data_IF_562159431656
#
_entry.id   IF_562159431656
#
_cell.length_a   1.000
_cell.length_b   1.000
_cell.length_c   1.000
_cell.angle_alpha   90.00
_cell.angle_beta   90.00
_cell.angle_gamma   90.00
#
_symmetry.space_group_name_H-M   'P 1'
#
loop_
_entity.id
_entity.type
_entity.pdbx_description
1 polymer ?
#
# COMPACT_ATOMS: atom_id res chain seq x y z
N UNK A 1 -19.64 -12.20 -7.57
CA UNK A 1 -19.52 -11.31 -8.37
C UNK A 1 -19.70 -11.39 -10.04
N UNK A 2 -19.29 -10.10 -10.83
CA UNK A 2 -18.87 -10.28 -12.03
C UNK A 2 -18.10 -9.51 -12.28
N UNK A 3 -16.92 -10.39 -12.63
CA UNK A 3 -15.46 -9.52 -13.33
C UNK A 3 -15.36 -9.14 -14.53
N UNK A 4 -15.80 -8.30 -15.22
CA UNK A 4 -15.78 -8.32 -16.66
C UNK A 4 -14.69 -7.04 -17.13
N UNK A 5 -13.33 -7.58 -17.89
CA UNK A 5 -12.60 -6.11 -18.23
C UNK A 5 -13.28 -5.19 -19.29
N UNK A 6 -14.81 -5.52 -20.00
CA UNK A 6 -15.56 -5.05 -20.96
C UNK A 6 -15.83 -3.69 -20.16
N UNK A 7 -16.52 -3.74 -18.99
CA UNK A 7 -16.75 -2.37 -18.81
C UNK A 7 -15.66 -1.40 -17.79
N UNK A 8 -14.81 -1.76 -17.39
CA UNK A 8 -13.61 -1.01 -17.38
C UNK A 8 -12.79 -0.62 -18.12
N UNK A 9 -12.89 -0.84 -19.44
CA UNK A 9 -12.10 -0.05 -20.87
C UNK A 9 -11.85 1.39 -20.32
N UNK A 10 -13.01 2.08 -20.22
CA UNK A 10 -13.50 3.34 -20.40
C UNK A 10 -12.31 4.16 -19.47
N UNK A 11 -11.72 3.15 -18.03
CA UNK A 11 -11.67 3.99 -16.60
C UNK A 11 -10.73 4.34 -17.15
N UNK A 12 -10.21 6.25 -16.70
CA UNK A 12 -8.75 6.97 -17.45
C UNK A 12 -7.59 6.16 -16.63
N UNK A 13 -6.74 6.70 -17.12
CA UNK A 13 -5.49 6.09 -16.26
C UNK A 13 -5.13 6.70 -15.14
N UNK A 14 -5.12 7.69 -14.60
CA UNK A 14 -5.40 8.36 -13.29
C UNK A 14 -5.80 7.32 -12.02
N UNK A 15 -7.08 7.24 -12.97
CA UNK A 15 -8.44 5.78 -11.74
C UNK A 15 -7.57 4.84 -12.25
N UNK A 16 -7.34 4.43 -12.81
CA UNK A 16 -6.20 2.98 -12.71
C UNK A 16 -5.13 2.94 -11.91
N UNK A 17 -4.27 3.92 -12.11
CA UNK A 17 -3.22 4.00 -10.88
C UNK A 17 -3.72 4.22 -9.67
N UNK A 18 -4.89 5.04 -9.31
CA UNK A 18 -5.17 4.99 -7.81
C UNK A 18 -6.10 3.69 -7.07
N UNK A 19 -6.40 3.33 -8.09
CA UNK A 19 -7.37 2.16 -7.93
C UNK A 19 -6.83 0.90 -7.65
N UNK A 20 -5.23 0.57 -8.75
CA UNK A 20 -5.10 -0.38 -8.51
C UNK A 20 -3.69 -0.46 -7.51
N UNK A 21 -3.20 0.92 -6.86
CA UNK A 21 -2.34 1.24 -5.89
C UNK A 21 -3.18 0.45 -4.45
N UNK A 22 -4.42 0.93 -4.65
CA UNK A 22 -4.88 0.56 -3.72
C UNK A 22 -5.52 -0.97 -3.51
N UNK A 23 -5.76 -1.65 -4.57
CA UNK A 23 -5.64 -3.03 -4.83
C UNK A 23 -4.08 -3.72 -3.89
N UNK A 24 -3.38 -2.98 -4.29
CA UNK A 24 -1.63 -3.56 -4.12
C UNK A 24 -1.33 -3.26 -2.00
N UNK A 25 -2.26 -2.08 -2.23
CA UNK A 25 -2.03 -1.46 -0.47
C UNK A 25 -2.93 -2.54 0.38
N UNK A 26 -3.91 -2.98 -0.01
CA UNK A 26 -4.95 -4.11 0.62
C UNK A 26 -4.57 -5.27 0.85
N UNK A 27 -3.22 -5.90 -0.54
CA UNK A 27 -2.84 -7.01 -0.60
C UNK A 27 -1.94 -6.99 0.91
N UNK A 28 -0.82 -6.29 0.11
CA UNK A 28 0.29 -5.96 1.32
C UNK A 28 -0.50 -5.78 2.71
N UNK A 29 -1.30 -5.24 3.42
CA UNK A 29 -1.70 -4.79 4.69
C UNK A 29 -2.34 -6.13 5.49
N UNK A 30 -2.95 -6.97 4.17
CA UNK A 30 -3.34 -8.48 4.55
C UNK A 30 -2.39 -9.25 4.98
N UNK A 31 -1.45 -9.16 4.28
CA UNK A 31 0.41 -10.01 4.60
C UNK A 31 0.61 -10.10 5.72
N UNK A 32 1.03 -8.37 5.89
CA UNK A 32 1.37 -8.58 6.95
C UNK A 32 0.59 -8.18 8.87
N UNK A 33 -1.03 -8.31 8.53
CA UNK A 33 -1.87 -8.18 9.21
C UNK A 33 -1.58 -9.50 10.37
N UNK A 34 -1.66 -9.17 11.84
CA UNK A 34 -1.84 -10.29 12.84
C UNK A 34 -2.63 -10.88 12.64
N UNK A 35 -3.69 -10.83 12.33
CA UNK A 35 -5.35 -11.80 12.05
C UNK A 35 -5.09 -12.48 10.82
N UNK A 36 -3.65 -12.61 9.95
CA UNK A 36 -4.27 -12.91 8.96
C UNK A 36 -4.22 -14.38 8.91
N UNK A 37 -4.66 -15.57 8.37
CA UNK A 37 -4.39 -16.90 7.87
C UNK A 37 -3.43 -17.42 7.09
N UNK A 38 -3.66 -18.49 6.53
CA UNK A 38 -2.61 -19.15 5.43
C UNK A 38 -3.55 -19.03 4.19
N UNK A 39 -4.63 -19.23 4.29
CA UNK A 39 -5.73 -18.59 3.22
C UNK A 39 -5.57 -17.07 2.94
N UNK A 40 -6.24 -16.27 3.89
CA UNK A 40 -5.85 -14.80 3.64
C UNK A 40 -4.36 -14.47 2.60
N UNK A 41 -3.67 -15.18 3.71
CA UNK A 41 -2.09 -14.95 2.78
C UNK A 41 -2.17 -15.42 1.57
N UNK A 42 -2.27 -16.83 0.78
CA UNK A 42 -1.95 -17.13 -0.52
C UNK A 42 -3.19 -16.01 -1.16
N UNK A 43 -4.21 -15.60 -0.71
CA UNK A 43 -5.20 -14.61 -1.69
C UNK A 43 -4.53 -13.56 -2.17
N UNK A 44 -3.73 -12.70 -0.66
CA UNK A 44 -3.04 -11.41 -0.91
C UNK A 44 -1.96 -11.74 -2.06
N UNK A 45 -0.88 -12.33 -1.88
CA UNK A 45 0.14 -13.03 -2.44
C UNK A 45 0.16 -13.05 -4.02
N UNK A 46 -1.09 -13.87 -4.20
CA UNK A 46 -1.77 -13.88 -5.57
C UNK A 46 -2.14 -12.76 -6.25
N UNK A 47 -3.02 -12.15 -5.43
CA UNK A 47 -3.02 -10.43 -5.89
C UNK A 47 -1.47 -9.36 -6.13
N UNK A 48 -1.06 -9.44 -5.38
CA UNK A 48 0.22 -8.93 -5.56
C UNK A 48 1.25 -9.53 -6.51
N UNK A 49 1.63 -11.07 -6.94
CA UNK A 49 1.64 -11.20 -8.14
C UNK A 49 1.52 -10.68 -9.57
N UNK A 50 0.09 -10.32 -9.50
CA UNK A 50 -1.14 -9.94 -10.77
C UNK A 50 -0.41 -8.41 -10.96
N UNK A 51 -0.35 -7.82 -9.70
CA UNK A 51 -0.24 -6.88 -9.48
C UNK A 51 1.04 -6.12 -10.14
N UNK A 52 1.97 -6.89 -9.72
CA UNK A 52 3.34 -6.97 -10.22
C UNK A 52 3.68 -6.68 -11.67
N UNK A 53 2.70 -7.93 -12.35
CA UNK A 53 2.96 -8.44 -14.01
C UNK A 53 2.08 -7.19 -14.62
N UNK A 54 0.86 -6.90 -14.53
CA UNK A 54 -0.25 -6.10 -15.03
C UNK A 54 -0.34 -4.94 -14.76
N UNK A 55 -0.03 -4.36 -13.72
CA UNK A 55 -0.21 -2.74 -13.48
C UNK A 55 -0.07 -1.94 -14.01
N UNK A 56 1.07 -1.64 -14.59
CA UNK A 56 1.44 -0.92 -15.62
C UNK A 56 0.78 -1.06 -17.44
N UNK A 57 0.98 -2.18 -17.50
CA UNK A 57 0.11 -2.31 -18.60
C UNK A 57 -1.33 -1.95 -18.59
N UNK A 58 -1.87 -2.32 -18.08
CA UNK A 58 -3.50 -1.54 -17.86
C UNK A 58 -3.54 -0.03 -17.35
N UNK A 59 -2.29 0.21 -16.88
CA UNK A 59 -2.48 2.13 -16.86
C UNK A 59 -1.84 2.54 -18.11
N UNK A 60 -0.84 1.66 -18.73
CA UNK A 60 -0.59 2.15 -20.25
C UNK A 60 -1.65 1.87 -21.66
N UNK A 61 -2.03 1.28 -21.21
CA UNK A 61 -3.11 0.48 -22.67
C UNK A 61 -4.28 0.06 -21.83
N UNK A 62 -5.59 1.24 -21.53
CA UNK A 62 -6.94 1.03 -21.06
C UNK A 62 -7.45 -0.12 -22.29
N UNK A 63 -6.97 -0.33 -23.30
CA UNK A 63 -7.51 -1.89 -24.19
C UNK A 63 -6.84 -3.05 -24.45
N UNK A 64 -6.32 -3.59 -23.27
CA UNK A 64 -5.73 -4.65 -22.99
C UNK A 64 -6.54 -5.23 -22.08
N UNK A 65 -7.54 -5.52 -22.51
CA UNK A 65 -8.49 -6.60 -21.69
C UNK A 65 -7.67 -7.44 -20.47
N UNK A 66 -6.80 -8.09 -21.34
CA UNK A 66 -6.28 -9.49 -20.56
C UNK A 66 -5.49 -8.52 -19.07
N UNK A 67 -4.84 -7.26 -19.31
CA UNK A 67 -4.36 -6.65 -18.14
C UNK A 67 -5.41 -6.22 -16.94
N UNK A 68 -6.32 -5.56 -17.69
CA UNK A 68 -7.72 -5.08 -16.95
C UNK A 68 -8.72 -6.66 -16.47
N UNK A 69 -8.51 -7.98 -17.00
CA UNK A 69 -9.18 -8.95 -16.38
C UNK A 69 -8.16 -9.33 -15.48
N UNK A 70 -6.90 -8.95 -15.06
CA UNK A 70 -5.90 -9.69 -14.30
C UNK A 70 -6.41 -8.97 -13.42
N UNK A 71 -5.97 -7.14 -13.19
CA UNK A 71 -6.58 -6.50 -12.08
C UNK A 71 -8.02 -6.62 -11.82
N UNK A 72 -9.01 -7.27 -12.17
CA UNK A 72 -10.05 -7.12 -11.48
C UNK A 72 -10.19 -8.63 -11.09
N UNK A 73 -9.30 -9.42 -11.38
CA UNK A 73 -9.03 -10.75 -10.46
C UNK A 73 -8.12 -10.33 -9.10
N UNK A 74 -7.18 -9.65 -9.73
CA UNK A 74 -6.15 -9.24 -7.80
C UNK A 74 -6.56 -8.11 -7.37
N UNK A 75 -8.11 -7.41 -7.28
CA UNK A 75 -8.82 -6.30 -7.04
C UNK A 75 -9.20 -7.89 -5.82
N UNK A 76 -10.45 -8.76 -6.64
CA UNK A 76 -10.90 -9.75 -5.71
C UNK A 76 -10.46 -10.31 -4.82
N UNK A 77 -9.45 -11.15 -5.10
CA UNK A 77 -8.28 -11.96 -4.38
C UNK A 77 -7.91 -11.05 -3.03
N UNK A 78 -7.50 -9.50 -3.39
CA UNK A 78 -7.44 -8.40 -2.29
C UNK A 78 -8.32 -8.16 -1.59
N UNK A 79 -9.75 -8.03 -2.13
CA UNK A 79 -10.76 -8.06 -0.97
C UNK A 79 -11.30 -9.25 -0.17
N UNK A 80 -11.08 -10.53 -0.86
CA UNK A 80 -11.15 -11.63 0.23
C UNK A 80 -10.62 -11.99 1.22
N UNK A 81 -8.93 -11.42 0.95
CA UNK A 81 -7.76 -11.44 1.53
C UNK A 81 -8.26 -10.45 3.05
N UNK A 82 -8.04 -9.17 2.60
CA UNK A 82 -8.38 -8.25 4.00
C UNK A 82 -9.51 -8.53 4.41
N UNK A 83 -10.90 -8.97 4.30
CA UNK A 83 -12.11 -9.21 4.52
C UNK A 83 -11.89 -10.35 5.88
N UNK A 84 -10.89 -11.58 5.70
CA UNK A 84 -10.62 -12.05 6.48
C UNK A 84 -9.63 -11.39 7.93
N UNK A 85 -8.55 -10.89 7.02
CA UNK A 85 -7.35 -10.48 7.84
C UNK A 85 -7.04 -9.03 8.44
N UNK A 86 -8.33 -8.09 8.21
CA UNK A 86 -8.22 -7.23 8.46
C UNK A 86 -7.21 -5.83 7.81
N UNK A 87 -7.36 -4.84 7.78
CA UNK A 87 -6.21 -3.20 7.16
C UNK A 87 -6.08 -3.15 8.14
N UNK A 88 -4.51 -2.63 8.46
CA UNK A 88 -3.50 -1.25 9.01
C UNK A 88 -3.62 -0.74 8.82
N UNK A 89 -2.68 0.57 9.44
CA UNK A 89 -2.30 1.81 9.68
C UNK A 89 -2.36 2.53 8.67
N UNK A 90 -2.11 2.20 7.26
CA UNK A 90 -1.69 2.16 5.95
C UNK A 90 -3.21 3.11 5.60
N UNK A 91 -4.11 2.29 5.64
CA UNK A 91 -5.64 2.40 5.64
C UNK A 91 -6.51 2.93 6.93
N UNK A 92 -5.61 3.39 7.88
CA UNK A 92 -6.23 3.97 9.22
C UNK A 92 -6.23 5.25 8.84
N UNK A 93 -4.69 6.10 8.39
CA UNK A 93 -4.29 7.18 7.69
C UNK A 93 -4.56 7.44 6.43
N UNK A 94 -4.87 6.68 5.35
CA UNK A 94 -5.58 7.16 4.23
C UNK A 94 -6.81 7.46 4.70
N UNK A 95 -7.77 7.21 5.26
CA UNK A 95 -9.47 7.59 5.55
C UNK A 95 -9.31 8.62 5.85
N UNK A 96 -8.48 9.08 6.83
CA UNK A 96 -7.98 10.80 7.49
C UNK A 96 -8.07 11.77 6.57
N UNK A 97 -6.92 11.50 5.74
CA UNK A 97 -6.39 12.44 4.00
C UNK A 97 -7.35 12.00 3.34
N UNK A 98 -8.07 11.54 3.41
CA UNK A 98 -9.30 11.25 2.62
C UNK A 98 -10.65 12.41 3.15
N UNK A 99 -10.66 12.14 4.39
CA UNK A 99 -11.86 12.79 4.87
C UNK A 99 -11.77 14.38 4.98
N UNK A 100 -10.73 14.83 5.48
CA UNK A 100 -9.93 15.67 5.85
C UNK A 100 -10.15 16.45 4.45
N UNK A 101 -8.73 16.35 3.35
CA UNK A 101 -7.96 17.08 2.43
C UNK A 101 -9.09 16.72 0.99
N UNK A 102 -9.74 15.47 1.04
CA UNK A 102 -10.88 15.18 -0.17
C UNK A 102 -9.38 14.44 -0.84
N UNK A 103 -8.33 13.64 -0.62
CA UNK A 103 -7.89 12.79 -1.32
C UNK A 103 -8.67 11.80 -1.59
N UNK A 104 -8.24 11.26 -3.21
CA UNK A 104 -8.76 9.86 -3.48
C UNK A 104 -8.28 9.24 -2.76
N UNK A 105 -8.95 7.67 -2.13
CA UNK A 105 -8.72 7.14 -1.43
C UNK A 105 -7.61 6.02 -1.69
N UNK A 106 -7.17 5.43 -3.07
CA UNK A 106 -6.43 5.14 -4.02
C UNK A 106 -5.31 6.02 -3.28
N UNK A 107 -4.72 7.45 -4.16
CA UNK A 107 -4.16 7.94 -4.11
C UNK A 107 -3.44 8.06 -2.42
N UNK A 108 -4.06 8.39 -1.45
CA UNK A 108 -3.85 8.74 -0.11
C UNK A 108 -3.10 7.60 0.41
N UNK A 109 -3.19 6.11 -0.08
CA UNK A 109 -3.17 5.09 0.36
C UNK A 109 -1.69 4.48 -0.27
N UNK A 110 -1.94 5.05 -1.53
CA UNK A 110 -0.54 5.07 -2.61
C UNK A 110 1.07 5.83 -2.04
N UNK A 111 0.36 6.99 -1.60
CA UNK A 111 1.28 8.05 -1.00
C UNK A 111 1.95 7.74 0.25
N UNK A 112 1.29 7.26 1.41
CA UNK A 112 1.53 6.57 2.50
C UNK A 112 2.46 5.27 2.57
N UNK A 113 2.49 4.21 1.37
CA UNK A 113 2.90 3.34 1.76
C UNK A 113 4.17 2.93 1.90
N UNK A 114 4.91 3.35 0.98
CA UNK A 114 6.37 4.12 1.17
C UNK A 114 6.72 3.79 2.58
N UNK A 115 5.93 4.87 3.31
CA UNK A 115 6.19 5.37 4.89
C UNK A 115 6.02 4.11 5.55
N UNK A 116 4.61 3.33 5.89
CA UNK A 116 3.87 2.33 5.81
C UNK A 116 4.91 1.02 6.20
N UNK A 117 5.41 0.61 4.82
CA UNK A 117 6.59 -0.05 5.19
C UNK A 117 8.04 0.19 6.02
N UNK A 118 8.19 1.23 5.58
CA UNK A 118 9.55 1.21 6.41
C UNK A 118 9.26 1.53 8.39
N UNK A 119 8.09 1.83 8.41
CA UNK A 119 7.78 2.31 9.95
C UNK A 119 7.30 0.67 10.20
N UNK A 120 6.85 -0.02 9.24
CA UNK A 120 6.40 -1.75 9.85
C UNK A 120 7.69 -2.70 10.33
N UNK A 121 8.77 -1.96 9.41
CA UNK A 121 9.71 -3.17 8.98
C UNK A 121 10.64 -2.49 9.90
N UNK A 122 10.92 -1.25 10.71
CA UNK A 122 11.63 -0.57 11.68
C UNK A 122 13.40 -0.35 10.53
N UNK A 123 13.04 -0.85 9.53
CA UNK A 123 14.46 -0.85 8.76
C UNK A 123 14.97 0.04 8.71
N UNK A 124 14.72 1.43 8.95
CA UNK A 124 15.61 2.75 9.14
C UNK A 124 16.26 2.90 10.78
N UNK A 125 15.98 2.30 11.64
CA UNK A 125 16.74 2.03 13.21
C UNK A 125 17.24 0.96 13.36
N UNK A 126 17.19 0.00 12.28
CA UNK A 126 17.73 -1.24 12.82
C UNK A 126 19.77 -0.65 12.74
N UNK A 127 20.05 -0.96 13.65
CA UNK A 127 21.45 -1.06 13.97
C UNK A 127 22.20 -2.60 13.85
N UNK A 128 23.33 -2.78 13.13
CA UNK A 128 23.82 -3.55 12.30
C UNK A 128 23.93 -5.33 13.76
N UNK A 129 23.69 -4.66 15.06
CA UNK A 129 23.88 -5.25 16.16
C UNK A 129 22.16 -6.23 16.76
N UNK A 130 21.38 -6.04 15.66
CA UNK A 130 20.31 -6.90 15.98
C UNK A 130 19.81 -8.14 15.13
N UNK A 131 20.22 -9.24 16.21
CA UNK A 131 20.19 -10.85 15.77
C UNK A 131 18.89 -11.39 15.18
N UNK A 132 17.62 -10.43 15.22
CA UNK A 132 16.54 -10.81 15.07
C UNK A 132 15.49 -10.28 14.51
N UNK A 133 15.00 -9.77 12.94
CA UNK A 133 14.22 -9.14 11.97
C UNK A 133 13.04 -9.22 13.04
N UNK A 134 12.68 -7.81 12.83
CA UNK A 134 10.68 -8.26 13.33
C UNK A 134 9.77 -8.90 12.21
N UNK A 135 9.03 -9.84 13.09
CA UNK A 135 7.87 -10.34 11.90
C UNK A 135 7.27 -9.71 10.57
N UNK A 136 7.47 -8.51 10.57
CA UNK A 136 6.89 -7.57 9.26
C UNK A 136 8.32 -7.88 8.38
N UNK A 137 9.05 -7.76 8.71
CA UNK A 137 10.42 -7.43 8.27
C UNK A 137 10.42 -8.82 6.53
N UNK A 138 10.22 -10.17 7.23
CA UNK A 138 10.27 -11.14 7.21
C UNK A 138 9.31 -11.38 5.76
N UNK A 139 7.82 -10.94 6.10
CA UNK A 139 6.96 -10.86 5.29
C UNK A 139 6.80 -9.81 4.14
N UNK A 140 7.13 -8.64 4.02
CA UNK A 140 7.68 -7.80 3.27
C UNK A 140 8.77 -8.28 2.70
N UNK A 141 9.80 -9.07 2.87
CA UNK A 141 10.95 -9.24 2.07
C UNK A 141 10.10 -10.87 1.20
N UNK A 142 9.42 -11.66 1.73
CA UNK A 142 8.58 -12.40 1.03
C UNK A 142 7.86 -12.01 -0.06
N UNK A 143 6.96 -10.73 0.01
CA UNK A 143 5.87 -9.94 -1.10
C UNK A 143 6.98 -9.15 -2.17
N UNK A 144 8.65 -8.63 -1.72
CA UNK A 144 9.43 -8.91 -2.74
C UNK A 144 9.91 -9.34 -3.76
N UNK A 145 10.12 -10.28 -2.77
CA UNK A 145 10.06 -11.49 -3.48
C UNK A 145 9.61 -12.34 -4.20
N UNK A 146 8.09 -12.51 -4.15
CA UNK A 146 7.25 -12.39 -5.60
C UNK A 146 6.95 -11.63 -6.43
N UNK A 147 7.53 -10.20 -6.14
CA UNK A 147 7.91 -9.17 -7.44
C UNK A 147 9.26 -9.35 -8.02
N UNK A 148 9.75 -10.14 -7.92
CA UNK A 148 11.29 -10.31 -8.25
C UNK A 148 12.28 -9.74 -7.76
N UNK A 149 12.01 -9.15 -6.59
CA UNK A 149 12.77 -8.16 -5.86
C UNK A 149 13.63 -8.97 -5.13
N UNK A 150 15.15 -9.73 -5.23
CA UNK A 150 15.92 -10.36 -4.13
C UNK A 150 16.70 -9.19 -3.94
N UNK A 151 17.51 -9.18 -2.81
CA UNK A 151 19.00 -8.55 -2.08
C UNK A 151 19.91 -9.54 -1.30
N UNK A 152 20.44 -9.12 -1.02
CA UNK A 152 21.64 -9.59 -0.19
C UNK A 152 21.09 -10.63 1.42
N UNK A 153 20.04 -9.81 2.03
CA UNK A 153 19.20 -10.01 2.95
C UNK A 153 17.83 -9.20 3.06
N UNK A 154 17.42 -9.50 4.52
CA UNK A 154 15.72 -9.40 4.30
C UNK A 154 15.68 -7.85 4.10
N UNK A 155 16.77 -7.14 4.72
CA UNK A 155 16.42 -5.87 5.30
C UNK A 155 17.42 -5.05 3.69
N UNK A 156 17.54 -5.38 3.15
CA UNK A 156 17.99 -4.34 1.70
C UNK A 156 16.70 -5.22 0.85
N UNK A 157 16.11 -6.13 1.40
CA UNK A 157 15.49 -6.59 0.53
C UNK A 157 14.05 -5.95 0.59
N UNK A 158 13.58 -5.73 1.80
CA UNK A 158 12.40 -4.72 1.94
C UNK A 158 12.71 -2.91 1.92
N UNK A 159 13.77 -3.17 1.23
CA UNK A 159 14.36 -1.63 1.05
C UNK A 159 13.88 -1.55 -0.69
N UNK A 160 14.22 -2.95 -1.14
CA UNK A 160 14.18 -2.61 -2.76
C UNK A 160 12.68 -3.31 -3.32
N UNK A 161 12.00 -3.06 -2.07
CA UNK A 161 10.34 -3.09 -2.31
C UNK A 161 10.09 -1.87 -2.02
N UNK A 162 10.45 -1.00 -1.26
CA UNK A 162 9.88 0.16 -0.79
C UNK A 162 10.41 1.49 -2.37
N UNK A 163 11.30 1.14 -2.75
CA UNK A 163 12.18 1.65 -3.93
C UNK A 163 10.87 1.32 -5.08
N UNK A 164 10.46 0.06 -4.93
CA UNK A 164 9.38 -0.22 -6.28
C UNK A 164 8.24 0.45 -6.26
N UNK A 165 7.80 0.49 -5.14
CA UNK A 165 6.36 1.12 -4.69
C UNK A 165 6.88 2.60 -5.42
N UNK A 166 7.63 3.27 -5.11
CA UNK A 166 8.12 4.92 -5.04
C UNK A 166 7.91 4.79 -6.72
N UNK A 167 8.48 3.88 -7.15
CA UNK A 167 9.50 3.83 -8.79
C UNK A 167 7.46 3.33 -9.82
N UNK A 168 7.23 2.91 -9.07
CA UNK A 168 5.84 2.73 -9.98
C UNK A 168 4.94 3.67 -9.53
N UNK A 169 4.70 4.75 -8.29
CA UNK A 169 4.19 6.16 -8.17
C UNK A 169 4.52 6.86 -8.96
N UNK A 170 5.70 7.13 -9.29
CA UNK A 170 6.91 7.98 -10.53
C UNK A 170 6.09 7.42 -11.70
N UNK A 171 5.92 6.21 -12.28
CA UNK A 171 5.29 5.81 -13.45
C UNK A 171 4.35 6.43 -14.13
N UNK A 172 3.55 5.57 -12.87
CA UNK A 172 1.86 6.75 -12.92
C UNK A 172 1.05 8.25 -12.51
N UNK A 173 3.09 8.82 -12.23
CA UNK A 173 2.25 10.02 -11.96
C UNK A 173 1.69 10.70 -10.69
N UNK A 174 1.37 9.59 -9.69
CA UNK A 174 1.41 9.76 -8.72
C UNK A 174 2.38 10.41 -7.71
N UNK A 175 2.29 11.49 -6.74
CA UNK A 175 2.60 12.37 -5.96
C UNK A 175 3.06 10.92 -4.98
N UNK A 176 4.70 11.87 -4.65
CA UNK A 176 5.15 11.04 -3.66
C UNK A 176 5.22 11.69 -2.61
N UNK A 177 4.47 12.85 -1.99
CA UNK A 177 4.17 13.32 -0.99
C UNK A 177 2.99 14.29 -1.04
N UNK A 178 2.66 14.83 -0.04
CA UNK A 178 1.28 15.83 0.01
C UNK A 178 1.61 17.07 -0.36
N UNK A 179 2.82 17.54 -0.09
CA UNK A 179 3.55 18.76 -0.44
C UNK A 179 3.63 18.55 -1.81
N UNK A 180 4.30 17.79 -2.62
CA UNK A 180 3.94 17.63 -3.92
C UNK A 180 2.70 17.87 -4.76
N UNK A 181 1.20 17.48 -4.07
CA UNK A 181 0.08 18.04 -4.49
C UNK A 181 -0.11 19.35 -4.85
N UNK A 182 0.60 20.26 -4.11
CA UNK A 182 0.09 21.64 -4.08
C UNK A 182 -1.12 22.20 -3.55
N UNK A 183 -2.38 21.60 -3.36
CA UNK A 183 -3.32 22.08 -2.92
C UNK A 183 -3.92 22.09 -1.39
N UNK A 184 -2.85 21.46 -0.78
CA UNK A 184 -2.86 21.45 0.62
C UNK A 184 -1.52 22.89 0.94
N UNK A 185 -2.04 23.61 2.27
CA UNK A 185 -1.07 24.30 2.32
C UNK A 185 -0.34 23.63 4.03
N UNK A 186 1.06 24.03 3.65
CA UNK A 186 1.59 23.29 5.30
C UNK A 186 1.34 23.47 6.45
N UNK A 187 0.19 24.55 6.68
CA UNK A 187 -0.58 25.46 8.47
C UNK A 187 -1.38 24.89 8.02
N UNK A 188 -2.70 23.91 7.32
CA UNK A 188 -3.41 23.44 7.10
C UNK A 188 -3.08 22.23 7.54
N UNK A 189 -1.95 21.41 6.87
CA UNK A 189 -1.82 20.11 7.32
C UNK A 189 -0.97 20.25 8.74
N UNK A 190 -0.76 20.92 9.63
CA UNK A 190 0.25 20.49 10.45
C UNK A 190 -1.31 21.00 11.40
N UNK A 191 -1.82 21.79 11.13
CA UNK A 191 -3.44 22.05 12.08
C UNK A 191 -4.21 20.71 12.48
N UNK A 192 -3.84 19.85 11.40
CA UNK A 192 -4.80 18.82 11.24
C UNK A 192 -4.47 17.17 11.44
N UNK A 193 -3.14 17.26 12.05
CA UNK A 193 -2.05 16.42 11.39
C UNK A 193 -2.31 15.49 13.45
N UNK A 194 -2.27 15.84 14.39
CA UNK A 194 -2.81 15.28 16.18
C UNK A 194 -3.95 14.74 15.53
N UNK A 195 -5.34 15.10 15.03
CA UNK A 195 -6.85 14.68 15.09
C UNK A 195 -6.55 13.68 14.15
N UNK A 196 -5.49 13.71 12.93
CA UNK A 196 -6.18 13.00 12.20
C UNK A 196 -4.99 11.38 12.72
N UNK A 197 -3.81 11.41 13.41
CA UNK A 197 -2.98 10.49 13.95
C UNK A 197 -4.14 10.47 14.86
N UNK A 198 -4.70 10.56 15.82
CA UNK A 198 -5.58 10.20 16.91
C UNK A 198 -6.67 9.09 16.18
N UNK A 199 -7.52 9.44 15.52
CA UNK A 199 -8.34 9.00 14.66
C UNK A 199 -7.82 7.68 13.59
N UNK A 200 -6.34 7.56 12.86
CA UNK A 200 -5.92 6.43 12.66
C UNK A 200 -5.83 5.49 13.20
N UNK A 201 -5.09 6.02 14.67
CA UNK A 201 -4.93 4.75 15.55
C UNK A 201 -6.16 4.34 16.02
N UNK A 202 -7.13 4.89 16.77
CA UNK A 202 -9.03 4.29 16.88
C UNK A 202 -9.17 3.37 15.84
N UNK A 203 -9.05 3.68 14.37
CA UNK A 203 -9.93 3.00 13.32
C UNK A 203 -8.72 1.36 13.04
N UNK A 204 -7.55 1.53 13.37
CA UNK A 204 -6.13 0.67 13.30
C UNK A 204 -6.32 -0.42 14.56
N UNK A 205 -6.89 -1.47 14.37
CA UNK A 205 -7.29 -2.21 14.61
C UNK A 205 -5.56 -3.07 15.08
N UNK A 206 -4.75 -2.84 14.59
CA UNK A 206 -3.51 -3.50 15.02
C UNK A 206 -2.60 -2.53 15.61
N UNK A 207 -2.16 -2.98 17.00
CA UNK A 207 -1.06 -2.07 17.78
C UNK A 207 -0.55 -1.27 16.83
N UNK A 208 -0.22 -0.15 17.16
CA UNK A 208 0.80 1.12 16.93
C UNK A 208 0.55 1.64 18.16
N UNK A 209 1.67 1.80 18.68
CA UNK A 209 1.71 3.05 20.16
C UNK A 209 1.74 4.03 19.54
N UNK A 210 0.28 5.16 20.30
CA UNK A 210 -0.01 6.25 19.89
C UNK A 210 0.82 7.28 19.78
N UNK A 211 2.11 7.43 20.56
CA UNK A 211 3.42 7.94 19.99
C UNK A 211 4.24 7.78 18.63
N UNK A 212 3.94 6.72 18.36
CA UNK A 212 4.56 5.84 16.61
C UNK A 212 4.40 6.12 15.71
N UNK A 213 2.32 6.64 16.13
CA UNK A 213 1.95 6.54 14.95
C UNK A 213 1.47 8.43 14.12
N UNK A 214 2.33 9.43 15.48
CA UNK A 214 2.31 10.54 14.99
C UNK A 214 3.89 11.08 13.92
N UNK A 215 4.33 10.26 14.55
CA UNK A 215 6.03 10.31 13.90
C UNK A 215 5.79 9.97 12.07
N UNK A 216 4.74 9.11 11.82
CA UNK A 216 4.91 8.94 10.43
C UNK A 216 3.73 10.13 9.24
N UNK A 217 3.06 10.72 10.21
CA UNK A 217 2.68 11.95 9.90
C UNK A 217 3.56 13.13 9.54
N UNK A 218 3.94 13.56 10.51
CA UNK A 218 5.20 14.20 10.26
C UNK A 218 6.17 14.04 9.19
#
# INVERSE_FOLDING_TARGET
AILDADLVKSVPPAITADTVMDVFTHALEACVSTDRSDFSTALAEKSIELVGVFLLRAYLDGNDTHARQKMHSASCLAGLAFNSASLGLNHGMAHQLGAKFHIPHGRANAMLLPHIIEFNSDINKHSKSQKEYLPAVKRYATVAQILGLSSYNEIMTVRSLVNWVQFMLKEMDIPLSISQMGTISEEEYFNAIDSMADAALEESLICVDRKEGIHILN
#
